data_IF_549302813539
#
_entry.id   IF_549302813539
#
_cell.length_a   1.000
_cell.length_b   1.000
_cell.length_c   1.000
_cell.angle_alpha   90.00
_cell.angle_beta   90.00
_cell.angle_gamma   90.00
#
_symmetry.space_group_name_H-M   'P 1'
#
loop_
_entity.id
_entity.type
_entity.pdbx_description
1 polymer ?
#
# COMPACT_ATOMS: atom_id res chain seq x y z
N UNK A 1 -5.64 39.14 -20.90
CA UNK A 1 -6.40 37.85 -20.55
C UNK A 1 -5.13 36.96 -20.07
N UNK A 2 -5.41 36.91 -19.01
CA UNK A 2 -4.44 35.98 -18.22
C UNK A 2 -5.19 34.63 -18.52
N UNK A 3 -5.52 33.76 -19.01
CA UNK A 3 -5.51 32.25 -19.27
C UNK A 3 -5.37 31.42 -17.74
N UNK A 4 -6.32 31.27 -16.86
CA UNK A 4 -6.10 30.13 -15.91
C UNK A 4 -5.86 28.77 -15.72
N UNK A 5 -4.27 28.90 -16.12
CA UNK A 5 -3.67 28.04 -16.62
C UNK A 5 -3.41 26.83 -15.36
N UNK A 6 -3.75 27.27 -14.14
CA UNK A 6 -4.11 26.27 -13.14
C UNK A 6 -5.43 25.50 -13.27
N UNK A 7 -6.61 26.20 -13.60
CA UNK A 7 -7.57 25.28 -14.03
C UNK A 7 -7.23 24.53 -15.71
N UNK A 8 -6.50 25.17 -16.47
CA UNK A 8 -6.23 24.20 -17.48
C UNK A 8 -5.84 22.90 -17.18
N UNK A 9 -4.24 22.98 -16.15
CA UNK A 9 -4.01 22.06 -15.90
C UNK A 9 -4.41 20.83 -15.29
N UNK A 10 -5.66 21.13 -14.14
CA UNK A 10 -6.40 20.60 -13.57
C UNK A 10 -7.78 19.57 -14.48
N UNK A 11 -7.79 20.54 -15.47
CA UNK A 11 -8.61 19.78 -16.46
C UNK A 11 -7.86 18.57 -17.14
N UNK A 12 -6.61 19.05 -18.01
CA UNK A 12 -5.63 18.01 -18.26
C UNK A 12 -5.69 17.04 -17.58
N UNK A 13 -5.70 17.15 -16.47
CA UNK A 13 -5.21 15.41 -15.20
C UNK A 13 -6.56 14.68 -15.44
N UNK A 14 -7.73 15.55 -15.24
CA UNK A 14 -8.48 14.43 -15.32
C UNK A 14 -8.94 14.06 -16.57
N UNK A 15 -8.44 14.24 -17.66
CA UNK A 15 -8.34 14.01 -18.77
C UNK A 15 -7.44 12.88 -19.04
N UNK A 16 -6.41 12.30 -18.41
CA UNK A 16 -5.67 11.50 -18.01
C UNK A 16 -4.22 12.18 -19.24
N UNK A 17 -4.27 13.73 -19.08
CA UNK A 17 -2.98 14.06 -19.92
C UNK A 17 -2.17 14.54 -18.76
N UNK A 18 -1.10 13.60 -18.52
CA UNK A 18 -0.55 14.26 -17.37
C UNK A 18 0.61 14.75 -17.30
N UNK A 19 0.93 14.79 -18.77
CA UNK A 19 2.18 15.79 -18.86
C UNK A 19 1.51 17.02 -19.20
N UNK A 20 1.10 17.13 -20.29
CA UNK A 20 0.36 18.44 -21.00
C UNK A 20 -0.14 19.08 -19.59
N UNK A 21 -0.71 18.53 -18.34
CA UNK A 21 -1.33 18.96 -17.25
C UNK A 21 0.17 19.50 -16.74
N UNK A 22 1.30 18.78 -16.39
CA UNK A 22 2.47 19.23 -15.96
C UNK A 22 2.70 20.54 -16.26
N UNK A 23 2.86 20.94 -18.00
CA UNK A 23 3.27 21.82 -18.46
C UNK A 23 2.65 23.12 -18.44
N UNK A 24 1.40 22.69 -18.08
CA UNK A 24 0.13 23.99 -18.23
C UNK A 24 0.46 24.59 -16.03
N UNK A 25 0.69 23.12 -15.48
CA UNK A 25 0.54 23.82 -14.49
C UNK A 25 2.30 24.41 -13.94
N UNK A 26 3.43 24.26 -14.63
CA UNK A 26 4.88 24.79 -14.44
C UNK A 26 4.98 26.12 -15.48
N UNK A 27 3.99 26.97 -16.30
CA UNK A 27 3.18 27.65 -16.63
C UNK A 27 2.74 28.88 -16.12
N UNK A 28 1.75 28.03 -14.96
CA UNK A 28 0.98 29.11 -14.16
C UNK A 28 1.34 30.29 -13.64
N UNK A 29 1.35 31.48 -13.78
CA UNK A 29 1.39 32.23 -12.57
C UNK A 29 0.23 32.63 -11.03
N UNK A 30 0.95 32.44 -10.10
CA UNK A 30 -0.12 32.02 -8.98
C UNK A 30 -0.04 32.92 -8.07
N UNK A 31 -0.83 32.54 -7.46
CA UNK A 31 -1.15 33.36 -5.58
C UNK A 31 -0.76 32.28 -4.73
N UNK A 32 0.47 32.98 -3.40
CA UNK A 32 1.21 31.82 -2.71
C UNK A 32 -0.22 30.81 -1.87
N UNK A 33 -1.49 31.01 -2.27
CA UNK A 33 -2.21 30.11 -1.55
C UNK A 33 -2.72 28.97 -2.88
N UNK A 34 -2.18 29.13 -3.85
CA UNK A 34 -2.52 28.20 -4.96
C UNK A 34 -1.24 27.22 -5.48
N UNK A 35 -0.09 27.52 -4.73
CA UNK A 35 0.86 26.87 -5.32
C UNK A 35 0.37 25.10 -4.59
N UNK A 36 0.12 25.37 -3.15
CA UNK A 36 -0.17 24.08 -2.85
C UNK A 36 -1.05 22.90 -3.27
N UNK A 37 -2.17 23.79 -3.93
CA UNK A 37 -2.92 22.80 -4.64
C UNK A 37 -2.36 22.39 -6.10
N UNK A 38 -1.46 23.26 -6.70
CA UNK A 38 -0.66 23.06 -7.63
C UNK A 38 0.74 22.10 -7.35
N UNK A 39 1.11 22.23 -6.48
CA UNK A 39 2.18 21.22 -6.17
C UNK A 39 1.24 19.51 -5.29
N UNK A 40 0.48 19.61 -5.03
CA UNK A 40 -0.32 18.75 -5.07
C UNK A 40 -0.75 17.84 -6.31
N UNK A 41 -1.37 18.72 -7.18
CA UNK A 41 -1.69 17.98 -8.89
C UNK A 41 -0.46 17.74 -9.35
N UNK A 42 0.79 18.44 -9.40
CA UNK A 42 1.35 18.20 -9.85
C UNK A 42 2.49 16.82 -9.27
N UNK A 43 2.33 16.48 -8.50
CA UNK A 43 2.58 15.29 -7.37
C UNK A 43 2.08 14.43 -7.74
N UNK A 44 0.50 14.37 -8.34
CA UNK A 44 -0.25 13.15 -8.76
C UNK A 44 0.13 13.01 -10.02
N UNK A 45 0.30 14.01 -10.78
CA UNK A 45 0.91 13.91 -12.38
C UNK A 45 2.22 12.72 -12.29
N UNK A 46 3.01 13.54 -11.66
CA UNK A 46 4.49 12.64 -11.29
C UNK A 46 4.08 11.18 -11.11
N UNK A 47 3.00 11.42 -10.12
CA UNK A 47 3.02 9.83 -9.67
C UNK A 47 2.56 8.80 -10.62
N UNK A 48 1.76 9.07 -12.61
CA UNK A 48 1.33 8.57 -12.83
C UNK A 48 1.98 8.71 -13.91
N UNK A 49 3.02 9.23 -14.05
CA UNK A 49 4.01 9.36 -14.92
C UNK A 49 5.33 8.65 -14.85
N UNK A 50 5.73 8.08 -13.70
CA UNK A 50 6.32 7.34 -13.03
C UNK A 50 7.55 8.00 -12.25
N UNK A 51 7.39 9.47 -12.10
CA UNK A 51 8.69 10.53 -11.34
C UNK A 51 8.70 10.36 -10.30
N UNK A 52 8.87 9.11 -9.67
CA UNK A 52 8.29 8.84 -8.31
C UNK A 52 8.78 10.24 -7.13
N UNK A 53 10.41 10.37 -7.33
CA UNK A 53 11.04 11.19 -6.30
C UNK A 53 10.24 12.49 -6.52
N UNK A 54 10.31 12.52 -7.73
CA UNK A 54 9.65 14.38 -8.30
C UNK A 54 8.65 14.20 -7.19
N UNK A 55 7.74 13.11 -7.37
CA UNK A 55 6.66 13.60 -6.82
C UNK A 55 6.52 13.05 -5.45
N UNK A 56 7.54 12.68 -4.75
CA UNK A 56 8.16 12.78 -3.10
C UNK A 56 8.39 13.93 -2.87
N UNK A 57 9.23 14.73 -3.60
CA UNK A 57 9.70 15.74 -3.14
C UNK A 57 8.91 16.72 -2.82
N UNK A 58 7.70 16.81 -4.02
CA UNK A 58 6.48 18.11 -3.55
C UNK A 58 5.58 17.76 -2.48
N UNK A 59 5.61 16.03 -2.74
CA UNK A 59 4.05 15.80 -1.66
C UNK A 59 4.87 16.18 -0.44
N UNK A 60 6.24 16.20 0.40
CA UNK A 60 7.32 16.35 1.43
C UNK A 60 6.58 18.13 1.73
N UNK A 61 7.21 19.03 0.25
CA UNK A 61 6.45 20.52 0.86
C UNK A 61 4.86 20.59 1.31
N UNK A 62 4.06 20.10 0.21
CA UNK A 62 2.48 20.07 1.09
C UNK A 62 2.32 19.67 2.11
N UNK A 63 3.22 18.41 2.20
CA UNK A 63 2.38 18.19 4.04
C UNK A 63 3.13 18.82 5.00
N UNK A 64 4.59 19.75 4.79
CA UNK A 64 4.69 21.06 5.56
C UNK A 64 3.89 21.81 6.02
N UNK A 65 3.56 22.59 4.68
CA UNK A 65 2.61 23.44 4.58
C UNK A 65 0.84 23.47 4.86
N UNK A 66 0.41 22.50 4.51
CA UNK A 66 -0.65 22.45 4.14
C UNK A 66 -1.56 22.53 5.56
N UNK A 67 -2.77 23.50 5.25
CA UNK A 67 -3.33 23.43 6.70
C UNK A 67 -4.65 22.66 6.84
N UNK A 68 -5.34 22.83 5.19
CA UNK A 68 -6.97 21.79 4.86
C UNK A 68 -6.57 20.12 5.91
N UNK A 69 -7.13 19.98 6.58
CA UNK A 69 -6.71 18.59 7.43
C UNK A 69 -7.23 17.31 6.31
N UNK A 70 -8.39 17.74 5.48
CA UNK A 70 -8.79 16.50 4.93
C UNK A 70 -7.72 16.34 3.43
N UNK A 71 -7.09 17.50 3.15
CA UNK A 71 -6.26 17.68 2.05
C UNK A 71 -4.54 16.82 2.46
N UNK A 72 -4.40 17.34 4.17
CA UNK A 72 -3.32 16.64 4.63
C UNK A 72 -3.30 15.21 4.49
N UNK A 73 -4.30 15.04 4.95
CA UNK A 73 -4.82 12.92 4.78
C UNK A 73 -4.32 12.54 3.39
N UNK A 74 -4.85 13.20 2.66
CA UNK A 74 -4.68 12.64 1.48
C UNK A 74 -3.28 12.81 0.46
N UNK A 75 -2.61 13.62 0.78
CA UNK A 75 -0.88 14.14 0.80
C UNK A 75 -0.44 13.08 1.82
N UNK A 76 -0.32 13.23 2.95
CA UNK A 76 0.60 12.09 4.30
C UNK A 76 -0.05 10.40 3.39
N UNK A 77 -1.37 9.65 2.81
CA UNK A 77 -1.55 9.14 2.53
C UNK A 77 -0.85 8.00 1.45
N UNK A 78 -0.65 9.71 0.41
CA UNK A 78 0.02 9.39 -1.30
C UNK A 78 1.50 9.14 -0.83
N UNK A 79 1.98 10.20 -0.24
CA UNK A 79 3.76 10.35 0.25
C UNK A 79 3.88 9.05 1.06
N UNK A 80 3.17 8.38 1.90
CA UNK A 80 3.27 7.11 2.69
C UNK A 80 3.51 5.94 1.74
N UNK A 81 2.76 5.91 0.71
CA UNK A 81 2.42 4.70 -0.20
C UNK A 81 3.83 4.89 -1.26
N UNK A 82 4.21 6.01 -1.57
CA UNK A 82 5.54 6.08 -2.55
C UNK A 82 6.70 6.18 -1.75
N UNK A 83 6.60 6.54 -0.19
CA UNK A 83 7.92 5.77 0.17
C UNK A 83 7.51 4.64 0.53
N UNK A 84 6.57 4.03 1.11
CA UNK A 84 6.86 2.36 0.50
C UNK A 84 6.84 1.87 0.01
N UNK A 85 6.62 2.23 -1.56
CA UNK A 85 7.26 1.91 -2.89
C UNK A 85 8.99 2.09 -3.24
N UNK A 86 9.58 2.93 -2.48
CA UNK A 86 10.49 3.31 -2.25
C UNK A 86 12.18 3.01 -1.43
N UNK A 87 11.26 1.88 -0.63
CA UNK A 87 11.44 1.05 0.66
C UNK A 87 11.92 2.17 1.56
N UNK A 88 11.28 3.37 1.89
CA UNK A 88 11.85 4.35 2.82
C UNK A 88 10.72 4.19 3.97
N UNK A 89 11.02 3.12 4.69
CA UNK A 89 9.88 2.64 5.55
C UNK A 89 9.58 3.34 6.93
N UNK A 90 11.07 3.87 7.02
CA UNK A 90 11.18 4.13 8.38
C UNK A 90 10.22 6.10 8.09
N UNK A 91 10.54 6.79 7.35
CA UNK A 91 9.94 8.04 6.96
C UNK A 91 8.24 7.87 6.46
N UNK A 92 7.95 6.71 5.91
CA UNK A 92 6.38 6.21 5.65
C UNK A 92 5.52 6.02 7.32
N UNK A 93 6.16 5.20 8.64
CA UNK A 93 6.03 4.85 9.37
C UNK A 93 5.65 6.15 10.19
N UNK A 94 6.53 7.06 9.98
CA UNK A 94 6.74 8.70 10.62
C UNK A 94 5.57 9.54 9.91
N UNK A 95 4.99 9.34 8.94
CA UNK A 95 4.39 9.95 8.31
C UNK A 95 2.87 9.84 8.35
N UNK A 96 2.33 8.22 8.57
CA UNK A 96 1.01 7.63 9.29
C UNK A 96 0.95 7.85 10.74
N UNK A 97 1.91 8.06 11.41
CA UNK A 97 1.92 8.33 13.48
C UNK A 97 1.43 10.07 13.23
N UNK A 98 2.01 10.81 12.37
CA UNK A 98 1.50 11.95 11.86
C UNK A 98 0.34 12.44 11.80
N UNK A 99 -0.10 11.60 10.58
CA UNK A 99 -1.83 11.44 10.46
C UNK A 99 -2.69 11.08 11.29
N UNK A 100 -2.06 10.22 12.27
CA UNK A 100 -3.03 9.74 13.33
C UNK A 100 -3.18 10.81 14.52
N UNK A 101 -1.53 11.42 14.73
CA UNK A 101 -1.40 12.11 16.12
C UNK A 101 -2.54 13.62 15.48
N UNK A 102 -2.67 13.68 14.38
CA UNK A 102 -3.62 14.78 13.87
C UNK A 102 -5.34 14.46 13.78
N UNK A 103 -5.39 13.04 14.60
CA UNK A 103 -6.81 13.29 14.43
C UNK A 103 -7.14 11.68 13.52
N UNK A 104 -6.96 12.05 12.23
CA UNK A 104 -7.32 11.00 11.33
C UNK A 104 -6.83 9.60 11.57
N UNK A 105 -8.25 8.88 11.95
CA UNK A 105 -8.01 7.41 12.24
C UNK A 105 -8.92 6.85 11.19
N UNK A 106 -8.47 6.03 10.36
CA UNK A 106 -9.18 5.06 9.16
C UNK A 106 -8.17 3.52 9.32
N UNK A 107 -8.51 2.72 8.68
CA UNK A 107 -8.47 1.12 8.69
C UNK A 107 -7.32 1.61 7.54
N UNK A 108 -6.97 2.01 6.64
CA UNK A 108 -6.24 2.48 5.72
C UNK A 108 -5.09 3.19 6.32
N UNK A 109 -5.08 3.97 7.20
CA UNK A 109 -4.14 4.24 7.69
C UNK A 109 -3.24 3.52 8.87
N UNK A 110 -3.95 2.54 9.80
CA UNK A 110 -3.50 1.72 10.44
C UNK A 110 -3.05 0.27 10.07
N UNK A 111 -3.82 -0.04 8.88
CA UNK A 111 -2.73 -1.48 7.96
C UNK A 111 -1.68 -0.69 7.21
N UNK A 112 -1.50 0.40 7.31
CA UNK A 112 -0.36 0.95 6.85
C UNK A 112 0.90 1.14 7.21
N UNK A 113 0.03 1.90 8.46
CA UNK A 113 1.38 1.49 9.43
C UNK A 113 1.80 0.37 10.08
N UNK A 114 0.81 -0.85 9.68
CA UNK A 114 1.07 -2.49 10.20
C UNK A 114 2.22 -2.52 9.35
N UNK A 115 1.62 -2.31 8.04
CA UNK A 115 2.72 -3.03 7.05
C UNK A 115 4.67 -2.50 7.17
N UNK A 116 4.15 -0.97 7.40
CA UNK A 116 5.68 -0.64 8.18
C UNK A 116 6.39 -1.04 9.71
N UNK A 117 5.47 -1.23 10.47
CA UNK A 117 5.86 -1.96 11.11
C UNK A 117 6.26 -3.63 11.00
N UNK A 118 5.81 -4.25 10.14
CA UNK A 118 6.15 -5.53 9.93
C UNK A 118 7.46 -5.54 8.84
N UNK A 119 7.60 -4.28 8.26
CA UNK A 119 8.96 -4.30 7.49
C UNK A 119 10.12 -4.13 8.18
N UNK A 120 9.82 -3.41 9.41
CA UNK A 120 10.90 -3.14 10.37
C UNK A 120 11.36 -4.15 11.55
N UNK A 121 10.59 -5.73 10.97
CA UNK A 121 10.29 -6.88 12.06
C UNK A 121 9.71 -6.57 13.42
N UNK A 122 8.90 -5.42 13.56
CA UNK A 122 8.15 -5.12 14.77
C UNK A 122 7.20 -5.77 14.88
N UNK A 123 6.99 -7.30 14.51
CA UNK A 123 6.21 -7.89 14.77
C UNK A 123 4.72 -7.85 15.79
N UNK A 124 5.06 -7.42 16.86
CA UNK A 124 3.64 -7.39 18.29
C UNK A 124 3.23 -6.03 17.95
N UNK A 125 3.78 -4.89 17.19
CA UNK A 125 3.42 -3.40 17.00
C UNK A 125 2.50 -3.76 15.84
N UNK A 126 2.84 -4.28 14.79
CA UNK A 126 2.32 -4.89 13.28
C UNK A 126 0.31 -5.73 13.63
N UNK A 127 1.09 -6.20 14.79
CA UNK A 127 -0.47 -7.22 14.77
C UNK A 127 -1.66 -6.30 15.70
N UNK A 128 -1.07 -5.40 16.44
CA UNK A 128 -1.94 -4.25 17.18
C UNK A 128 -2.33 -3.20 16.47
N UNK A 129 -1.58 -3.15 15.18
CA UNK A 129 -1.55 -1.87 14.13
C UNK A 129 -2.59 -2.27 13.49
N UNK A 130 -3.14 -3.89 12.66
CA UNK A 130 -3.96 -4.89 12.17
C UNK A 130 -5.03 -4.49 12.75
N UNK A 131 -5.22 -5.39 14.23
CA UNK A 131 -6.06 -5.07 14.78
C UNK A 131 -7.10 -3.75 14.83
N UNK A 132 -6.44 -2.13 15.42
CA UNK A 132 -6.98 -1.18 15.11
C UNK A 132 -7.02 -1.41 13.76
N UNK A 133 -7.09 -1.56 13.11
CA UNK A 133 -7.39 -1.45 11.36
C UNK A 133 -8.81 -2.02 11.54
N UNK A 134 -9.07 -3.46 11.95
CA UNK A 134 -10.12 -3.82 12.02
C UNK A 134 -11.25 -3.82 13.08
N UNK A 135 -10.95 -2.99 14.19
CA UNK A 135 -11.62 -2.68 15.15
C UNK A 135 -12.90 -1.37 14.10
N UNK A 136 -12.14 -0.57 13.39
CA UNK A 136 -12.47 0.56 12.94
C UNK A 136 -13.10 -0.17 11.65
N UNK A 137 -12.90 -1.13 10.68
CA UNK A 137 -13.61 -1.74 9.69
C UNK A 137 -13.37 -2.87 9.47
N UNK A 138 -13.97 -4.36 10.44
CA UNK A 138 -14.01 -5.21 10.39
C UNK A 138 -13.95 -6.27 8.89
N UNK A 139 -14.32 -5.87 8.12
CA UNK A 139 -14.39 -6.22 6.30
C UNK A 139 -13.29 -5.23 5.65
N UNK A 140 -12.20 -4.81 6.14
CA UNK A 140 -11.14 -4.15 5.59
C UNK A 140 -10.03 -5.56 4.88
N UNK A 141 -10.58 -5.92 4.06
CA UNK A 141 -9.23 -6.71 3.22
C UNK A 141 -8.15 -6.28 3.18
N UNK A 142 -7.83 -5.69 3.31
CA UNK A 142 -6.15 -4.86 3.48
C UNK A 142 -5.63 -5.56 4.99
N UNK A 143 -6.63 -4.99 5.91
CA UNK A 143 -6.31 -5.49 7.48
C UNK A 143 -6.11 -7.07 7.76
N UNK A 144 -7.54 -7.01 6.96
CA UNK A 144 -7.27 -8.72 7.15
C UNK A 144 -6.37 -10.06 6.91
N UNK A 145 -6.21 -9.42 5.09
CA UNK A 145 -5.53 -10.02 4.88
C UNK A 145 -3.75 -10.15 5.50
N UNK A 146 -3.49 -8.36 5.97
CA UNK A 146 -2.27 -8.30 6.49
C UNK A 146 -2.37 -8.50 7.89
N UNK A 147 -2.72 -8.90 8.63
CA UNK A 147 -2.71 -9.23 9.74
C UNK A 147 -2.76 -11.17 9.71
N UNK A 148 -3.51 -11.84 8.67
CA UNK A 148 -3.42 -13.67 8.43
C UNK A 148 -1.72 -14.07 7.91
N UNK A 149 -1.63 -12.94 7.02
CA UNK A 149 0.08 -12.74 6.84
C UNK A 149 1.09 -12.90 7.59
N UNK A 150 0.91 -11.83 8.30
CA UNK A 150 1.95 -11.78 9.26
C UNK A 150 1.50 -13.14 10.53
N UNK A 151 0.35 -13.56 10.93
CA UNK A 151 0.09 -14.37 11.69
C UNK A 151 0.80 -16.08 11.20
N UNK A 152 0.62 -16.19 9.80
CA UNK A 152 1.78 -17.41 9.28
C UNK A 152 2.73 -17.00 9.77
N UNK A 153 3.67 -16.09 9.14
CA UNK A 153 5.03 -15.84 8.80
C UNK A 153 5.22 -16.13 10.21
N UNK A 154 5.07 -15.38 11.12
CA UNK A 154 5.70 -15.37 12.62
C UNK A 154 5.11 -16.49 13.48
N UNK A 155 4.28 -17.76 12.76
CA UNK A 155 3.96 -18.90 13.63
C UNK A 155 3.23 -18.47 14.60
N UNK A 156 2.38 -17.65 14.78
CA UNK A 156 1.80 -17.70 16.38
C UNK A 156 0.41 -18.09 16.29
N UNK A 157 -0.36 -18.00 15.06
CA UNK A 157 -1.67 -19.10 14.79
C UNK A 157 -1.53 -19.15 13.49
N UNK A 158 -1.25 -20.29 13.19
CA UNK A 158 -1.40 -20.65 11.65
C UNK A 158 -2.67 -21.21 11.19
N UNK A 159 -3.38 -21.73 12.55
CA UNK A 159 -4.72 -21.63 11.78
C UNK A 159 -5.71 -20.66 11.44
N UNK A 160 -5.52 -19.47 12.45
CA UNK A 160 -6.20 -18.36 12.20
C UNK A 160 -6.02 -17.12 10.76
N UNK A 161 -4.33 -17.86 10.64
CA UNK A 161 -3.76 -17.08 9.36
C UNK A 161 -4.58 -17.31 8.09
N UNK A 162 -4.86 -18.88 8.37
CA UNK A 162 -5.34 -19.23 7.20
C UNK A 162 -7.21 -19.10 7.36
N UNK A 163 -8.04 -18.87 7.90
CA UNK A 163 -9.06 -18.01 7.73
C UNK A 163 -9.23 -16.90 7.68
N UNK A 164 -8.57 -15.65 8.06
CA UNK A 164 -8.24 -14.67 7.83
C UNK A 164 -7.94 -14.20 5.86
N UNK A 165 -6.55 -15.08 5.59
CA UNK A 165 -6.13 -15.47 4.11
C UNK A 165 -7.76 -15.72 3.25
N UNK A 166 -8.17 -16.66 4.01
CA UNK A 166 -8.94 -17.38 3.23
C UNK A 166 -10.36 -15.84 2.61
N UNK A 167 -10.65 -15.68 3.95
CA UNK A 167 -11.87 -14.33 4.02
C UNK A 167 -11.09 -13.24 2.85
N UNK A 168 -9.84 -13.15 2.97
CA UNK A 168 -9.76 -11.90 2.27
C UNK A 168 -9.82 -12.34 0.81
N UNK A 169 -9.14 -13.51 0.21
CA UNK A 169 -9.48 -14.61 -0.87
C UNK A 169 -11.03 -14.11 -1.43
N UNK A 170 -11.94 -14.24 -0.23
CA UNK A 170 -13.17 -14.58 -1.01
C UNK A 170 -13.64 -13.07 -1.39
N UNK A 171 -12.78 -12.00 -0.52
CA UNK A 171 -13.57 -10.88 -0.34
C UNK A 171 -12.87 -10.34 -2.11
N UNK A 172 -11.70 -10.17 -2.41
CA UNK A 172 -11.05 -10.20 -3.96
C UNK A 172 -10.56 -11.29 -4.26
N UNK A 173 -10.81 -12.25 -5.16
CA UNK A 173 -10.70 -13.80 -5.69
C UNK A 173 -9.27 -13.40 -6.57
N UNK A 174 -9.47 -11.85 -7.09
CA UNK A 174 -8.09 -11.65 -8.02
C UNK A 174 -7.34 -11.43 -7.48
N UNK A 175 -6.95 -10.27 -6.79
CA UNK A 175 -6.11 -10.19 -6.08
C UNK A 175 -5.14 -11.00 -5.52
N UNK A 176 -3.71 -11.25 -6.50
CA UNK A 176 -2.68 -11.79 -6.30
C UNK A 176 -1.57 -11.73 -4.99
N UNK A 177 -1.80 -10.59 -4.23
CA UNK A 177 -1.12 -10.88 -3.09
C UNK A 177 -2.02 -11.80 -1.96
N UNK A 178 -3.01 -11.55 -1.56
CA UNK A 178 -4.10 -12.49 -0.93
C UNK A 178 -4.43 -13.78 -1.08
N UNK A 179 -4.28 -14.18 -2.50
CA UNK A 179 -3.91 -15.78 -3.23
C UNK A 179 -2.69 -15.95 -2.94
N UNK A 180 -1.54 -15.07 -2.50
CA UNK A 180 -0.22 -15.73 -2.58
C UNK A 180 0.06 -15.79 -0.61
N UNK A 181 -0.76 -14.71 0.02
CA UNK A 181 -0.98 -15.12 1.46
C UNK A 181 -1.58 -16.20 1.89
N UNK A 182 -2.60 -16.60 1.22
CA UNK A 182 -3.27 -18.00 1.49
C UNK A 182 -2.62 -19.22 1.55
N UNK A 183 -1.72 -19.23 0.45
CA UNK A 183 -1.16 -20.15 -0.02
C UNK A 183 -0.20 -20.45 1.04
N UNK A 184 0.85 -19.23 1.43
CA UNK A 184 2.05 -19.35 2.69
C UNK A 184 1.01 -19.92 3.60
N UNK A 185 0.32 -19.07 4.10
CA UNK A 185 -0.86 -19.25 5.26
C UNK A 185 -1.08 -21.34 5.10
N UNK A 186 -1.64 -21.99 4.43
CA UNK A 186 -1.64 -23.04 4.28
C UNK A 186 -0.61 -24.13 4.07
N UNK A 187 0.60 -23.37 3.64
CA UNK A 187 1.99 -24.28 4.07
C UNK A 187 2.36 -24.05 5.19
N UNK A 188 2.37 -22.80 6.10
CA UNK A 188 2.49 -23.05 7.44
C UNK A 188 2.08 -23.69 8.51
N UNK A 189 0.68 -24.45 7.82
CA UNK A 189 -0.15 -25.46 8.71
C UNK A 189 -0.10 -27.13 7.93
N UNK A 190 1.03 -27.26 6.94
CA UNK A 190 1.15 -28.16 6.33
C UNK A 190 0.36 -29.02 5.21
N UNK A 191 -0.44 -28.14 4.83
CA UNK A 191 -1.50 -28.19 3.81
C UNK A 191 -0.80 -28.16 2.45
N UNK A 192 0.35 -28.76 2.18
CA UNK A 192 1.19 -28.17 0.95
C UNK A 192 0.68 -28.88 -0.08
N UNK A 193 -0.41 -29.47 -0.64
CA UNK A 193 -0.84 -29.71 -1.87
C UNK A 193 -1.92 -28.28 -1.85
N UNK A 194 -3.09 -27.71 -1.50
CA UNK A 194 -3.63 -27.07 -1.26
C UNK A 194 -2.45 -25.68 -1.31
N UNK A 195 -1.82 -25.63 -0.45
CA UNK A 195 -0.35 -24.24 -0.54
C UNK A 195 0.00 -24.04 -1.94
N UNK A 196 0.46 -25.23 -2.76
CA UNK A 196 1.09 -24.82 -4.03
C UNK A 196 0.05 -24.78 -5.09
N UNK A 197 -0.78 -24.74 -5.03
CA UNK A 197 -2.20 -24.80 -5.32
C UNK A 197 -2.75 -23.38 -5.74
N UNK A 198 -2.79 -22.50 -4.65
CA UNK A 198 -2.63 -20.89 -4.78
C UNK A 198 -1.54 -20.68 -4.76
N UNK A 199 -0.45 -20.94 -4.54
CA UNK A 199 0.73 -20.05 -4.81
C UNK A 199 1.44 -20.17 -6.52
N UNK A 200 0.53 -21.30 -7.35
CA UNK A 200 1.08 -21.35 -8.61
C UNK A 200 0.07 -20.23 -9.29
N UNK A 201 -0.82 -20.19 -8.39
CA UNK A 201 -2.13 -19.68 -9.32
C UNK A 201 -1.49 -18.07 -9.26
N UNK A 202 -0.83 -17.70 -8.28
CA UNK A 202 -0.41 -15.99 -7.79
C UNK A 202 0.68 -16.11 -9.34
N UNK A 203 1.87 -16.43 -8.73
CA UNK A 203 2.88 -17.18 -9.52
C UNK A 203 2.53 -16.59 -10.82
N UNK A 204 1.74 -17.58 -11.35
CA UNK A 204 1.05 -17.39 -13.23
C UNK A 204 0.73 -15.92 -13.42
N UNK A 205 0.06 -15.03 -12.31
CA UNK A 205 -0.51 -13.99 -12.66
C UNK A 205 0.78 -12.52 -12.75
N UNK A 206 1.88 -13.18 -11.40
CA UNK A 206 2.41 -12.18 -10.85
C UNK A 206 3.88 -12.58 -11.15
N UNK A 207 4.70 -13.38 -12.41
CA UNK A 207 6.24 -14.33 -12.24
C UNK A 207 7.10 -13.23 -11.94
N UNK A 208 7.00 -11.87 -11.68
CA UNK A 208 7.89 -11.32 -11.58
C UNK A 208 8.44 -10.84 -10.12
N UNK A 209 7.15 -10.90 -9.28
CA UNK A 209 7.12 -11.03 -7.82
C UNK A 209 8.21 -11.98 -6.92
N UNK A 210 9.11 -11.40 -6.45
CA UNK A 210 10.02 -12.42 -5.97
C UNK A 210 9.73 -12.99 -4.63
N UNK A 211 8.92 -12.66 -3.78
CA UNK A 211 8.48 -13.11 -2.78
C UNK A 211 6.97 -14.13 -3.22
N UNK A 212 6.62 -14.53 -4.05
CA UNK A 212 5.26 -14.97 -4.67
C UNK A 212 6.30 -16.05 -5.30
N UNK A 213 7.60 -16.09 -5.57
CA UNK A 213 8.29 -17.02 -6.06
C UNK A 213 8.82 -17.72 -5.69
N UNK A 214 9.51 -16.85 -4.20
CA UNK A 214 10.47 -17.94 -3.27
C UNK A 214 9.06 -18.69 -2.19
N UNK A 215 8.19 -18.60 -2.33
CA UNK A 215 6.58 -19.05 -1.68
C UNK A 215 6.03 -20.45 -1.94
N UNK A 216 6.34 -20.19 -3.56
CA UNK A 216 6.18 -21.59 -4.28
C UNK A 216 6.86 -22.33 -4.64
N UNK A 217 8.22 -21.90 -4.26
CA UNK A 217 9.53 -22.68 -4.70
C UNK A 217 9.46 -23.25 -3.34
N UNK A 218 9.86 -22.66 -1.89
CA UNK A 218 9.49 -23.52 -0.88
C UNK A 218 8.48 -24.49 -0.90
N UNK A 219 7.38 -24.30 -0.96
CA UNK A 219 6.44 -25.14 -0.88
C UNK A 219 6.55 -26.56 -1.68
N UNK A 220 6.84 -26.38 -2.97
CA UNK A 220 7.29 -27.64 -4.13
C UNK A 220 8.80 -28.39 -3.57
N UNK A 221 9.58 -27.61 -2.93
CA UNK A 221 10.39 -28.36 -2.09
C UNK A 221 10.10 -29.06 -1.46
N UNK A 222 9.50 -28.67 -0.09
CA UNK A 222 8.77 -29.65 0.78
C UNK A 222 8.04 -30.65 0.33
N UNK A 223 7.00 -30.51 -0.67
CA UNK A 223 6.46 -32.00 -1.17
C UNK A 223 7.15 -32.74 -2.25
N UNK A 224 8.04 -32.12 -2.62
CA UNK A 224 9.02 -33.59 -3.26
C UNK A 224 9.35 -33.87 -2.19
N UNK A 225 9.97 -33.32 -1.16
CA UNK A 225 10.51 -34.36 0.04
C UNK A 225 9.28 -35.10 0.87
N UNK A 226 8.61 -35.21 1.25
CA UNK A 226 7.12 -35.78 1.78
C UNK A 226 6.66 -36.90 0.43
N UNK A 227 6.97 -36.73 -0.86
CA UNK A 227 6.87 -38.00 -1.25
C UNK A 227 8.19 -39.41 -1.84
N UNK A 228 9.49 -38.59 -1.23
CA UNK A 228 10.12 -40.08 -0.93
C UNK A 228 10.70 -40.47 0.31
#
# INVERSE_FOLDING_TARGET
>A
MSVDRGKDGRLLYREGRYLAALEAFSAAEMEPSENLDIAYFMSLCYTRTGKTNDAIKLLRQVSREEKNLVRLYQVCMLLSWLLIETDSIEEAEKQLKEILAAGFESPQVWSALAYCQWRQNNIELALTSYQEALRLDEENSNAVNGLGYILAESGKDANRAVELCRRAVRSNPQNVAYRDSLGWALFRVGKTTEATFHLTEAYSRCPEDSTIRSHLETAKTHANLEQN
#
